data_IF_640425901696
#
_entry.id   IF_640425901696
#
_cell.length_a   1.000
_cell.length_b   1.000
_cell.length_c   1.000
_cell.angle_alpha   90.00
_cell.angle_beta   90.00
_cell.angle_gamma   90.00
#
_symmetry.space_group_name_H-M   'P 1'
#
loop_
_entity.id
_entity.type
_entity.pdbx_description
1 polymer ?
#
# COMPACT_ATOMS: atom_id res chain seq x y z
N UNK A 1 15.64 1.36 11.73
CA UNK A 1 15.07 2.28 12.83
C UNK A 1 13.94 2.71 11.65
N UNK A 2 12.09 2.20 12.07
CA UNK A 2 11.16 2.87 11.56
C UNK A 2 10.77 4.42 12.25
N UNK A 3 11.34 5.11 10.74
CA UNK A 3 10.47 6.33 11.59
C UNK A 3 9.14 5.85 10.67
N UNK A 4 7.71 6.54 12.27
CA UNK A 4 6.69 6.48 11.78
C UNK A 4 6.53 7.79 10.91
N UNK A 5 5.52 7.88 10.21
CA UNK A 5 4.86 8.97 9.61
C UNK A 5 4.27 10.23 10.72
N UNK A 6 4.86 11.17 10.41
CA UNK A 6 4.25 12.38 11.33
C UNK A 6 2.84 12.50 11.39
N UNK A 7 2.17 13.10 12.48
CA UNK A 7 1.16 13.26 12.47
C UNK A 7 0.13 14.32 11.82
N UNK A 8 1.06 15.23 11.16
CA UNK A 8 -0.03 16.03 10.12
C UNK A 8 0.36 15.02 9.05
N UNK A 9 0.57 13.99 8.11
CA UNK A 9 0.65 13.42 7.06
C UNK A 9 -0.86 12.82 7.97
N UNK A 10 -1.16 11.96 9.13
CA UNK A 10 -2.35 11.56 9.56
C UNK A 10 -3.57 12.64 9.48
N UNK A 11 -3.43 13.40 9.76
CA UNK A 11 -4.30 14.70 9.56
C UNK A 11 -4.99 14.91 7.95
N UNK A 12 -3.87 15.08 7.45
CA UNK A 12 -4.05 15.41 6.17
C UNK A 12 -4.69 14.24 5.35
N UNK A 13 -4.75 12.74 5.98
CA UNK A 13 -5.57 11.75 5.29
C UNK A 13 -6.75 12.36 5.82
N UNK A 14 -7.51 12.89 6.73
CA UNK A 14 -8.85 13.36 7.01
C UNK A 14 -9.40 13.90 5.72
N UNK A 15 -8.56 14.58 5.14
CA UNK A 15 -9.01 15.86 3.77
C UNK A 15 -9.37 15.41 2.78
N UNK A 16 -9.77 16.01 2.09
CA UNK A 16 -10.30 15.68 0.82
C UNK A 16 -9.38 15.40 -0.38
N UNK A 17 -8.07 15.46 0.12
CA UNK A 17 -6.86 14.93 -0.69
C UNK A 17 -6.42 15.78 -2.27
N UNK A 18 -5.35 15.41 -2.99
CA UNK A 18 -5.19 15.86 -4.06
C UNK A 18 -5.90 15.42 -4.89
N UNK A 19 -6.10 14.27 -4.86
CA UNK A 19 -6.88 13.23 -5.72
C UNK A 19 -7.95 12.30 -5.42
N UNK A 20 -8.94 12.03 -5.74
CA UNK A 20 -10.11 11.50 -5.53
C UNK A 20 -10.37 10.76 -6.64
N UNK A 21 -10.63 8.99 -6.31
CA UNK A 21 -11.29 8.28 -7.75
C UNK A 21 -11.72 7.68 -6.51
N UNK A 22 -12.05 6.33 -7.53
CA UNK A 22 -13.16 5.00 -7.01
C UNK A 22 -12.07 4.21 -7.62
N UNK A 23 -11.72 3.53 -6.04
CA UNK A 23 -10.99 1.47 -6.63
C UNK A 23 -11.79 1.04 -7.16
N UNK A 24 -10.86 0.31 -8.28
CA UNK A 24 -11.44 -0.75 -9.15
C UNK A 24 -11.83 -1.97 -8.37
N UNK A 25 -11.19 -1.99 -7.17
CA UNK A 25 -11.58 -3.47 -6.88
C UNK A 25 -11.85 -3.00 -5.07
N UNK A 26 -12.40 -4.33 -4.02
CA UNK A 26 -13.21 -4.15 -2.77
C UNK A 26 -12.03 -3.44 -1.59
N UNK A 27 -12.57 -3.15 -0.91
CA UNK A 27 -11.36 -2.44 0.24
C UNK A 27 -10.58 -3.77 0.68
N UNK A 28 -9.00 -3.19 0.88
CA UNK A 28 -8.23 -4.67 1.33
C UNK A 28 -7.24 -3.70 2.70
N UNK A 29 -7.42 -4.27 3.84
CA UNK A 29 -7.12 -3.70 4.47
C UNK A 29 -5.29 -5.13 4.28
N UNK A 30 -4.14 -4.01 4.07
CA UNK A 30 -3.27 -4.31 3.83
C UNK A 30 -2.25 -5.65 4.78
N UNK A 31 -2.42 -5.02 6.05
CA UNK A 31 -1.69 -5.91 6.94
C UNK A 31 -1.89 -7.16 6.96
N UNK A 32 -3.32 -7.69 6.30
CA UNK A 32 -4.20 -8.71 6.23
C UNK A 32 -3.56 -9.77 5.30
N UNK A 33 -2.98 -8.84 4.22
CA UNK A 33 -2.13 -9.82 3.15
C UNK A 33 -0.83 -9.55 2.62
N UNK A 34 -0.43 -10.55 3.20
CA UNK A 34 1.13 -11.28 3.45
C UNK A 34 1.80 -10.90 2.27
N UNK A 35 1.42 -10.95 1.16
CA UNK A 35 1.87 -11.11 -0.39
C UNK A 35 2.30 -9.82 -1.11
N UNK A 36 0.89 -8.82 -0.79
CA UNK A 36 0.50 -7.72 -0.87
C UNK A 36 1.29 -6.73 -0.54
N UNK A 37 1.41 -7.14 1.50
CA UNK A 37 2.33 -6.31 2.25
C UNK A 37 3.50 -6.60 1.78
N UNK A 38 4.27 -7.64 1.28
CA UNK A 38 5.36 -8.21 1.08
C UNK A 38 5.82 -7.21 -0.23
N UNK A 39 5.05 -6.93 -1.42
CA UNK A 39 5.01 -6.21 -2.29
C UNK A 39 5.22 -4.59 -2.47
N UNK A 40 4.45 -4.48 -1.70
CA UNK A 40 4.18 -2.79 -1.25
C UNK A 40 5.53 -2.40 -0.02
N UNK A 41 5.73 -3.31 0.42
CA UNK A 41 7.73 -3.01 1.53
C UNK A 41 8.48 -3.18 0.65
N UNK A 42 8.79 -3.71 -0.62
CA UNK A 42 9.87 -3.92 -1.67
C UNK A 42 9.78 -2.62 -2.38
N UNK A 43 8.61 -2.00 -2.72
CA UNK A 43 8.65 -0.86 -3.47
C UNK A 43 7.78 0.66 -2.90
N UNK A 44 7.55 0.74 -1.55
CA UNK A 44 7.68 1.99 -1.46
C UNK A 44 7.73 1.26 0.38
N UNK A 45 9.09 1.02 1.37
CA UNK A 45 9.08 0.73 2.76
C UNK A 45 8.22 2.12 3.66
N UNK A 46 8.38 1.65 4.55
CA UNK A 46 7.57 2.08 5.98
C UNK A 46 6.50 2.75 5.78
N UNK A 47 5.75 2.46 5.50
CA UNK A 47 4.11 2.43 4.87
C UNK A 47 3.74 2.06 6.35
N UNK A 48 3.02 3.09 7.16
CA UNK A 48 1.77 2.63 8.67
C UNK A 48 0.52 2.38 7.86
N UNK A 49 -0.14 1.74 8.63
CA UNK A 49 -1.70 1.52 7.98
C UNK A 49 -2.33 1.55 9.24
N UNK A 50 -3.64 2.34 8.99
CA UNK A 50 -4.90 2.32 9.98
C UNK A 50 -6.46 1.99 9.70
N UNK A 51 -6.89 1.06 10.36
CA UNK A 51 -8.36 0.91 9.68
C UNK A 51 -9.15 1.21 11.29
N UNK A 52 -10.18 1.89 10.65
CA UNK A 52 -11.53 2.22 11.71
C UNK A 52 -12.93 1.58 10.83
N UNK A 53 -13.35 1.16 11.99
CA UNK A 53 -14.67 0.95 11.44
C UNK A 53 -16.16 2.07 12.03
N UNK A 54 -17.13 2.18 11.07
CA UNK A 54 -18.02 3.17 11.93
C UNK A 54 -19.22 2.38 12.38
N UNK A 55 -20.20 2.72 13.38
CA UNK A 55 -21.08 2.30 13.47
C UNK A 55 -21.91 1.97 12.78
N UNK A 56 -22.28 2.30 11.52
CA UNK A 56 -22.88 1.69 10.15
C UNK A 56 -22.15 0.86 9.76
N UNK A 57 -21.37 0.19 10.27
CA UNK A 57 -20.72 -0.59 9.57
C UNK A 57 -19.67 -0.60 7.84
N UNK A 58 -19.38 0.49 7.96
CA UNK A 58 -18.64 1.04 6.97
C UNK A 58 -17.23 0.87 7.39
N UNK A 59 -16.09 0.87 6.55
CA UNK A 59 -14.63 0.66 6.90
C UNK A 59 -14.22 2.24 6.23
N UNK A 60 -12.74 2.30 6.76
CA UNK A 60 -11.89 3.21 6.52
C UNK A 60 -10.45 3.29 6.88
N UNK A 61 -10.13 2.74 5.46
CA UNK A 61 -8.26 2.36 5.51
C UNK A 61 -7.82 3.34 5.23
N UNK A 62 -6.68 3.42 5.90
CA UNK A 62 -5.35 4.71 5.52
C UNK A 62 -4.48 4.11 5.35
N UNK A 63 -3.56 4.77 4.59
CA UNK A 63 -1.73 4.60 4.49
C UNK A 63 -1.34 5.59 4.37
N UNK A 64 -0.36 5.60 5.50
CA UNK A 64 0.63 6.94 5.52
C UNK A 64 2.41 6.82 5.27
N UNK A 65 3.15 7.53 5.13
CA UNK A 65 4.77 7.42 4.73
C UNK A 65 5.15 8.47 4.98
N UNK A 66 6.14 8.48 5.86
CA UNK A 66 7.10 9.29 6.57
C UNK A 66 7.98 10.19 5.37
N UNK A 67 7.22 10.10 4.00
CA UNK A 67 7.97 11.10 3.21
C UNK A 67 6.43 12.61 2.46
N UNK A 68 5.41 11.93 3.70
CA UNK A 68 4.30 12.68 3.47
C UNK A 68 3.41 12.12 2.81
N UNK A 69 3.21 11.21 1.81
CA UNK A 69 2.68 10.53 1.33
C UNK A 69 1.58 10.01 1.78
N UNK A 70 0.02 10.19 1.60
CA UNK A 70 -0.90 9.18 2.41
C UNK A 70 -2.12 8.68 1.70
N UNK A 71 -2.43 8.13 1.85
CA UNK A 71 -4.09 7.39 0.82
C UNK A 71 -5.54 7.08 1.96
N UNK A 72 -6.12 7.59 1.92
CA UNK A 72 -7.65 7.41 2.66
C UNK A 72 -8.48 6.27 1.59
N UNK A 73 -8.81 5.18 1.89
CA UNK A 73 -10.01 4.43 1.43
C UNK A 73 -11.29 4.66 2.11
N UNK A 74 -12.51 4.94 2.02
CA UNK A 74 -13.74 4.64 2.28
C UNK A 74 -14.82 3.94 1.59
N UNK A 75 -15.53 2.74 2.27
CA UNK A 75 -16.33 1.73 1.60
C UNK A 75 -17.53 1.85 2.57
N UNK A 76 -18.43 1.69 2.55
CA UNK A 76 -19.99 1.35 3.32
C UNK A 76 -19.80 -0.16 3.53
N UNK A 77 -18.72 -1.30 2.91
CA UNK A 77 -18.65 -2.55 3.26
C UNK A 77 -17.49 -2.83 2.90
N UNK A 78 -17.00 -4.50 3.21
CA UNK A 78 -15.79 -4.63 2.88
C UNK A 78 -15.95 -5.03 0.86
N UNK A 79 -16.78 -5.33 0.73
CA UNK A 79 -17.44 -6.02 -0.63
C UNK A 79 -17.62 -4.80 -1.65
N UNK A 80 -17.57 -3.54 -1.37
CA UNK A 80 -18.16 -2.55 -2.02
C UNK A 80 -16.50 -1.47 -2.68
N UNK A 81 -16.69 -1.18 -3.85
CA UNK A 81 -15.11 -0.19 -4.15
C UNK A 81 -15.51 1.04 -3.34
N UNK A 82 -14.39 1.49 -2.59
CA UNK A 82 -13.71 2.10 -2.47
C UNK A 82 -14.01 3.52 -3.00
N UNK A 83 -14.06 4.72 -1.85
CA UNK A 83 -13.90 6.28 -2.61
C UNK A 83 -12.72 6.30 -2.10
N UNK A 84 -11.43 6.88 -2.60
CA UNK A 84 -10.43 6.70 -2.01
C UNK A 84 -9.89 8.43 -2.37
N UNK A 85 -9.40 8.85 -1.35
CA UNK A 85 -8.37 10.15 -1.02
C UNK A 85 -7.20 9.65 -1.40
N UNK A 86 -6.28 10.48 -1.97
CA UNK A 86 -4.60 10.33 -1.43
C UNK A 86 -4.09 11.73 -1.87
N UNK A 87 -2.50 12.31 -1.70
CA UNK A 87 -1.91 13.48 -1.15
C UNK A 87 -0.62 12.71 -1.40
N UNK A 88 0.42 14.04 -1.05
CA UNK A 88 2.07 13.69 -1.29
C UNK A 88 2.65 13.15 -2.14
N UNK A 89 3.97 13.03 -1.85
CA UNK A 89 4.70 12.64 -3.37
C UNK A 89 4.28 11.58 -4.01
N UNK A 90 3.58 10.52 -3.21
CA UNK A 90 3.85 9.36 -3.71
C UNK A 90 2.56 9.02 -4.03
N UNK A 91 1.53 8.48 -4.54
CA UNK A 91 0.03 7.91 -4.89
C UNK A 91 0.08 6.38 -4.68
N UNK A 92 0.44 6.16 -3.29
CA UNK A 92 -0.21 4.88 -2.36
C UNK A 92 -1.24 4.16 -2.58
N UNK A 93 -2.68 4.52 -3.07
CA UNK A 93 -3.39 3.65 -3.21
C UNK A 93 -3.02 2.94 -4.75
N UNK A 94 -2.49 3.53 -5.36
CA UNK A 94 -1.98 3.41 -7.11
C UNK A 94 -1.42 2.26 -6.58
N UNK A 95 -0.08 2.90 -6.19
CA UNK A 95 1.17 1.20 -6.27
C UNK A 95 0.35 0.18 -5.29
N UNK A 96 -0.89 0.35 -4.36
CA UNK A 96 -1.39 -0.82 -3.80
C UNK A 96 -2.13 -1.51 -5.24
N UNK A 97 -2.93 -0.58 -6.23
CA UNK A 97 -3.47 -0.90 -6.97
C UNK A 97 -2.66 -1.89 -8.35
N UNK A 98 -1.75 -1.27 -8.84
CA UNK A 98 -0.68 -1.74 -9.60
C UNK A 98 -0.45 -3.40 -9.18
N UNK A 99 -0.03 -3.45 -7.53
CA UNK A 99 -0.04 -4.53 -7.22
C UNK A 99 -0.97 -5.68 -7.19
N UNK A 100 -2.18 -4.84 -6.91
CA UNK A 100 -3.16 -6.10 -7.10
C UNK A 100 -3.88 -6.58 -8.54
N UNK A 101 -3.47 -5.51 -9.36
CA UNK A 101 -3.68 -5.44 -10.75
C UNK A 101 -2.69 -7.03 -11.54
N UNK A 102 -1.61 -6.83 -10.87
CA UNK A 102 -0.44 -8.01 -10.87
C UNK A 102 -1.17 -9.13 -10.74
N UNK A 103 -1.21 -9.28 -9.31
CA UNK A 103 -1.92 -10.52 -8.74
C UNK A 103 -2.70 -11.30 -9.37
N UNK A 104 -4.00 -10.27 -9.47
CA UNK A 104 -5.05 -10.34 -10.59
C UNK A 104 -4.63 -11.27 -11.64
N UNK A 105 -4.00 -10.44 -12.48
CA UNK A 105 -3.57 -10.88 -14.19
C UNK A 105 -2.72 -12.10 -13.84
N UNK A 106 -1.40 -12.65 -12.97
CA UNK A 106 -0.64 -13.42 -12.89
C UNK A 106 -0.91 -14.43 -12.05
N UNK A 107 -2.20 -14.49 -11.10
CA UNK A 107 -1.97 -15.30 -9.98
C UNK A 107 -1.14 -15.37 -8.67
N UNK A 108 0.05 -14.48 -8.89
CA UNK A 108 0.95 -14.46 -8.02
C UNK A 108 1.92 -12.99 -8.12
N UNK A 109 2.46 -13.01 -7.09
CA UNK A 109 3.27 -11.63 -6.89
C UNK A 109 5.18 -11.89 -6.98
N UNK A 110 5.62 -11.10 -7.67
CA UNK A 110 6.95 -11.79 -7.93
C UNK A 110 8.54 -11.99 -6.85
N UNK A 111 7.65 -11.63 -5.86
CA UNK A 111 8.42 -11.96 -4.59
C UNK A 111 8.21 -13.30 -3.96
N UNK A 112 7.26 -13.85 -4.64
CA UNK A 112 7.31 -15.21 -4.44
C UNK A 112 8.18 -15.48 -5.79
N UNK A 113 9.07 -16.92 -5.07
CA UNK A 113 9.81 -17.47 -5.74
C UNK A 113 10.81 -16.47 -6.33
N UNK A 114 10.92 -15.20 -6.17
CA UNK A 114 12.10 -14.68 -6.16
C UNK A 114 13.84 -15.01 -5.81
N UNK A 115 14.79 -14.87 -6.88
CA UNK A 115 15.65 -14.88 -6.86
C UNK A 115 16.37 -14.04 -5.76
N UNK A 116 17.02 -14.27 -4.82
CA UNK A 116 17.80 -13.41 -3.83
C UNK A 116 19.61 -13.50 -3.69
N UNK A 117 20.04 -12.51 -4.07
CA UNK A 117 21.65 -12.11 -3.90
C UNK A 117 22.00 -11.22 -2.68
N UNK A 118 22.96 -11.46 -1.90
CA UNK A 118 23.38 -10.56 -1.06
C UNK A 118 25.28 -10.56 -1.36
N UNK A 119 25.12 -9.51 -1.35
CA UNK A 119 26.65 -9.37 -1.17
C UNK A 119 27.01 -9.38 0.06
N UNK A 120 28.74 -8.65 -0.42
CA UNK A 120 29.29 -9.17 1.33
C UNK A 120 29.04 -8.05 2.38
N UNK A 121 28.56 -6.68 1.85
CA UNK A 121 28.33 -5.71 2.22
C UNK A 121 27.14 -5.94 2.76
N UNK A 122 26.08 -6.62 2.41
CA UNK A 122 24.38 -7.06 3.20
C UNK A 122 23.93 -6.37 1.96
N UNK A 123 24.08 -5.42 0.80
CA UNK A 123 22.96 -5.50 -0.29
C UNK A 123 22.20 -6.69 -0.65
N UNK A 124 21.00 -6.54 -0.62
CA UNK A 124 19.95 -7.20 -0.92
C UNK A 124 18.92 -7.24 -2.03
N UNK A 125 19.48 -7.65 -3.11
CA UNK A 125 18.86 -7.93 -4.38
C UNK A 125 17.70 -9.23 -4.44
N UNK A 126 16.28 -8.72 -4.56
CA UNK A 126 15.43 -9.73 -4.76
C UNK A 126 15.22 -9.62 -6.76
N UNK A 127 14.77 -10.86 -7.20
CA UNK A 127 14.72 -10.46 -9.13
C UNK A 127 13.82 -11.78 -9.06
N UNK A 128 12.67 -11.61 -9.69
CA UNK A 128 12.39 -12.49 -11.10
C UNK A 128 11.60 -12.13 -12.46
N UNK A 129 12.00 -12.69 -13.04
CA UNK A 129 12.05 -12.41 -14.20
C UNK A 129 12.38 -10.74 -14.96
N UNK A 130 11.51 -10.19 -15.52
CA UNK A 130 11.96 -8.37 -15.37
C UNK A 130 11.84 -7.34 -14.04
N UNK A 131 11.52 -8.24 -12.89
CA UNK A 131 11.06 -7.44 -11.39
C UNK A 131 12.35 -7.71 -11.26
N UNK A 132 12.71 -6.72 -10.73
CA UNK A 132 13.93 -6.25 -9.05
C UNK A 132 13.76 -5.51 -8.40
N UNK A 133 14.06 -5.76 -7.03
CA UNK A 133 14.25 -4.78 -5.92
C UNK A 133 15.28 -5.17 -5.58
N UNK A 134 15.83 -4.07 -5.00
CA UNK A 134 17.12 -3.91 -3.78
C UNK A 134 16.73 -2.89 -2.90
N UNK A 135 17.23 -3.71 -1.86
CA UNK A 135 17.30 -3.09 -0.02
C UNK A 135 18.39 -2.97 0.46
#
# INVERSE_FOLDING_TARGET
DHTPPAEDVWAAADGDGEEVSTSRYPLLYVPDSWDVRSMLELEAPAIDYRMQRNDGGGLTVRMAHPDGSWARAEAASRRASPTVHQGGPRRLWDMLEDIRDRLNMWGELPVYGATVTITPDGETTLSRGRWSATL
#
